data_IF_268967071693
#
_entry.id   IF_268967071693
#
_cell.length_a   1.000
_cell.length_b   1.000
_cell.length_c   1.000
_cell.angle_alpha   90.00
_cell.angle_beta   90.00
_cell.angle_gamma   90.00
#
_symmetry.space_group_name_H-M   'P 1'
#
loop_
_entity.id
_entity.type
_entity.pdbx_description
1 polymer ?
#
# COMPACT_ATOMS: atom_id res chain seq x y z
N UNK A 1 -19.69 -0.77 -1.46
CA UNK A 1 -19.35 -0.17 -2.58
C UNK A 1 -17.15 -0.31 -2.57
N UNK A 2 -16.42 -0.80 -3.76
CA UNK A 2 -15.46 -1.40 -3.21
C UNK A 2 -14.07 -0.27 -3.52
N UNK A 3 -13.55 0.06 -2.44
CA UNK A 3 -12.29 0.60 -2.60
C UNK A 3 -11.18 0.30 -2.38
N UNK A 4 -10.26 0.98 -2.66
CA UNK A 4 -8.64 0.55 -3.27
C UNK A 4 -7.80 1.72 -2.38
N UNK A 5 -6.73 0.91 -2.01
CA UNK A 5 -5.65 1.85 -1.86
C UNK A 5 -4.15 1.81 -2.40
N UNK A 6 -3.92 2.76 -3.13
CA UNK A 6 -2.52 2.63 -3.80
C UNK A 6 -1.34 3.88 -3.86
N UNK A 7 -0.11 2.87 -3.08
CA UNK A 7 0.96 3.33 -2.57
C UNK A 7 2.11 3.15 -3.62
N UNK A 8 2.89 4.78 -3.63
CA UNK A 8 3.92 4.28 -4.54
C UNK A 8 5.06 4.48 -4.09
N UNK A 9 6.27 3.49 -4.05
CA UNK A 9 7.79 4.15 -2.54
C UNK A 9 8.86 3.55 -3.25
N UNK A 10 9.89 3.84 -3.37
CA UNK A 10 11.08 3.55 -3.74
C UNK A 10 11.87 2.72 -2.17
N UNK A 11 12.03 1.73 -2.57
CA UNK A 11 12.17 0.90 -1.09
C UNK A 11 13.94 0.86 -1.41
N UNK A 12 14.86 1.07 -1.90
CA UNK A 12 16.26 0.81 -2.37
C UNK A 12 16.23 -0.35 -2.16
N UNK A 13 16.03 -1.53 -1.88
CA UNK A 13 16.41 -2.71 -1.81
C UNK A 13 14.92 -3.72 -1.52
N UNK A 14 14.33 -4.54 -2.42
CA UNK A 14 13.73 -5.11 -2.80
C UNK A 14 13.60 -6.00 -1.95
N UNK A 15 14.28 -7.02 -1.63
CA UNK A 15 14.78 -7.70 -1.48
C UNK A 15 15.00 -7.78 0.54
N UNK A 16 15.57 -7.29 0.59
CA UNK A 16 15.46 -6.13 1.71
C UNK A 16 13.96 -6.24 2.37
N UNK A 17 13.04 -5.10 1.71
CA UNK A 17 11.95 -4.41 1.77
C UNK A 17 10.55 -5.24 2.24
N UNK A 18 10.67 -6.72 0.94
CA UNK A 18 9.72 -7.55 1.20
C UNK A 18 9.44 -8.38 2.45
N UNK A 19 10.22 -9.19 3.32
CA UNK A 19 9.87 -9.61 4.31
C UNK A 19 9.54 -8.51 5.18
N UNK A 20 9.70 -7.18 5.63
CA UNK A 20 8.97 -6.66 6.18
C UNK A 20 7.89 -6.26 5.87
N UNK A 21 7.36 -5.77 4.50
CA UNK A 21 5.82 -5.67 4.02
C UNK A 21 5.14 -7.01 4.39
N UNK A 22 5.74 -8.13 4.29
CA UNK A 22 4.83 -9.67 4.66
C UNK A 22 4.71 -9.39 5.91
N UNK A 23 5.18 -9.03 6.93
CA UNK A 23 4.78 -8.88 8.10
C UNK A 23 3.39 -8.22 8.87
N UNK A 24 3.47 -7.19 7.93
CA UNK A 24 2.03 -6.57 8.11
C UNK A 24 1.96 -5.43 9.73
N UNK A 25 3.27 -5.36 9.88
CA UNK A 25 2.92 -4.60 11.24
C UNK A 25 1.50 -3.69 11.72
N UNK A 26 1.68 -2.61 10.77
CA UNK A 26 0.62 -1.95 11.43
C UNK A 26 -0.98 -2.32 11.38
N UNK A 27 -1.16 -4.21 10.55
CA UNK A 27 -2.22 -4.62 10.34
C UNK A 27 -3.42 -4.23 9.33
N UNK A 28 -2.60 -3.50 8.32
CA UNK A 28 -3.79 -2.38 7.85
C UNK A 28 -3.89 -3.29 6.13
N UNK A 29 -3.29 -4.13 6.48
CA UNK A 29 -3.91 -5.86 5.40
C UNK A 29 -5.49 -6.78 5.78
N UNK A 30 -5.49 -6.36 7.05
CA UNK A 30 -6.37 -7.28 7.66
C UNK A 30 -7.52 -7.64 7.20
N UNK A 31 -8.17 -6.14 6.27
CA UNK A 31 -9.29 -6.68 5.81
C UNK A 31 -9.20 -6.41 4.81
N UNK A 32 -8.41 -6.30 4.07
CA UNK A 32 -8.17 -6.80 2.49
C UNK A 32 -8.49 -7.74 2.03
N UNK A 33 -9.29 -7.24 0.49
CA UNK A 33 -10.02 -8.49 0.38
C UNK A 33 -8.87 -8.98 -1.05
N UNK A 34 -7.65 -8.38 -1.47
CA UNK A 34 -6.91 -8.89 -2.27
C UNK A 34 -5.89 -7.71 -2.25
N UNK A 35 -4.52 -8.13 -2.63
CA UNK A 35 -3.26 -7.78 -2.27
C UNK A 35 -2.38 -7.86 -3.43
N UNK A 36 -1.86 -6.48 -4.21
CA UNK A 36 -1.10 -6.83 -5.35
C UNK A 36 -0.04 -5.92 -5.25
N UNK A 37 1.28 -6.49 -5.50
CA UNK A 37 2.78 -5.74 -5.65
C UNK A 37 3.43 -5.37 -7.04
N UNK A 38 3.39 -4.34 -7.54
CA UNK A 38 4.05 -3.94 -9.20
C UNK A 38 5.36 -3.96 -8.30
N UNK A 39 6.67 -4.16 -9.10
CA UNK A 39 7.80 -3.63 -9.28
C UNK A 39 7.96 -2.78 -10.98
N UNK A 40 8.67 -1.76 -11.12
CA UNK A 40 8.64 -1.25 -12.49
C UNK A 40 10.12 -2.09 -12.80
N UNK A 41 9.66 -1.82 -13.98
CA UNK A 41 10.32 -3.16 -14.95
C UNK A 41 11.71 -2.45 -15.45
N UNK A 42 11.99 -1.05 -15.11
CA UNK A 42 13.17 -0.34 -15.32
C UNK A 42 13.88 -0.24 -14.02
N UNK A 43 13.41 -0.52 -12.74
CA UNK A 43 13.71 0.16 -11.71
C UNK A 43 13.41 -0.51 -10.56
N UNK A 44 13.37 -1.96 -10.21
CA UNK A 44 12.71 -3.41 -9.66
C UNK A 44 12.53 -2.97 -7.97
N UNK A 45 13.39 -1.64 -7.30
CA UNK A 45 13.45 -0.86 -6.31
C UNK A 45 11.87 0.05 -6.15
N UNK A 46 11.63 -0.05 -6.91
CA UNK A 46 10.32 0.78 -7.02
C UNK A 46 9.02 0.31 -7.35
N UNK A 47 8.02 0.01 -6.27
CA UNK A 47 7.05 -0.53 -6.13
C UNK A 47 5.63 0.03 -5.76
N UNK A 48 4.77 -0.50 -6.62
CA UNK A 48 3.23 0.19 -6.35
C UNK A 48 2.64 -1.31 -5.88
N UNK A 49 1.92 -0.83 -5.10
CA UNK A 49 1.22 -1.24 -4.28
C UNK A 49 -0.07 -0.64 -3.95
N UNK A 50 -1.00 -2.45 -4.49
CA UNK A 50 -2.84 -2.18 -4.59
C UNK A 50 -3.12 -2.82 -3.66
N UNK A 51 -4.28 -2.16 -2.94
CA UNK A 51 -4.98 -2.93 -1.85
C UNK A 51 -6.28 -2.86 -2.11
N UNK A 52 -7.04 -3.98 -2.30
CA UNK A 52 -8.58 -3.83 -2.16
C UNK A 52 -9.22 -4.36 -1.14
N UNK A 53 -10.53 -3.19 -0.83
CA UNK A 53 -11.62 -3.53 0.31
C UNK A 53 -12.80 -3.58 -0.13
N UNK A 54 -13.63 -4.05 0.60
CA UNK A 54 -14.98 -4.42 0.44
C UNK A 54 -15.99 -2.87 0.43
N UNK A 55 -15.46 -2.19 1.44
CA UNK A 55 -16.36 -0.51 1.87
C UNK A 55 -14.95 0.05 1.47
N UNK A 56 -15.32 1.82 1.42
CA UNK A 56 -14.62 2.72 1.64
C UNK A 56 -13.78 2.93 3.69
N UNK A 57 -14.70 2.55 4.41
CA UNK A 57 -14.89 2.62 5.97
C UNK A 57 -13.64 1.85 6.05
N UNK A 58 -13.36 0.60 5.31
CA UNK A 58 -12.61 -0.31 5.47
C UNK A 58 -11.23 0.12 5.02
N UNK A 59 -11.17 0.88 4.01
CA UNK A 59 -10.03 1.17 3.11
C UNK A 59 -9.69 2.71 4.00
N UNK A 60 -10.22 3.52 4.06
CA UNK A 60 -10.15 4.52 5.31
C UNK A 60 -9.27 4.00 6.75
N UNK A 61 -9.54 2.99 7.38
CA UNK A 61 -9.43 2.45 8.77
C UNK A 61 -7.93 2.19 8.51
N UNK A 62 -7.70 1.35 6.75
CA UNK A 62 -6.36 0.84 6.71
C UNK A 62 -5.53 2.19 6.87
N UNK A 63 -5.64 3.18 5.72
CA UNK A 63 -5.05 4.13 5.37
C UNK A 63 -4.42 4.72 6.58
N UNK A 64 -5.21 5.02 7.92
CA UNK A 64 -5.06 5.79 9.21
C UNK A 64 -4.32 5.12 9.39
N UNK A 65 -3.93 3.34 9.93
CA UNK A 65 -3.12 2.38 10.18
C UNK A 65 -1.88 2.78 9.79
N UNK A 66 -1.75 2.96 8.41
CA UNK A 66 -0.81 3.00 7.36
C UNK A 66 0.08 4.50 8.52
N UNK A 67 -0.67 5.57 8.02
CA UNK A 67 -0.03 6.86 8.57
C UNK A 67 0.49 6.54 10.06
N UNK A 68 -0.01 6.37 10.66
CA UNK A 68 -0.52 6.34 12.22
C UNK A 68 1.01 5.32 12.94
N UNK A 69 1.18 4.70 11.93
CA UNK A 69 2.17 3.39 12.26
C UNK A 69 3.72 4.16 12.34
N UNK A 70 3.89 4.82 11.31
CA UNK A 70 5.22 5.79 10.47
C UNK A 70 6.18 4.50 9.67
N UNK A 71 5.36 3.52 8.94
CA UNK A 71 6.19 2.23 8.37
C UNK A 71 6.82 3.02 7.05
N UNK A 72 5.50 4.21 6.64
CA UNK A 72 5.88 4.98 5.49
C UNK A 72 6.92 5.95 5.77
N UNK A 73 7.40 6.44 6.66
CA UNK A 73 7.65 7.66 6.90
C UNK A 73 9.37 7.22 6.66
N UNK A 74 9.90 6.17 6.70
CA UNK A 74 11.43 5.94 6.66
C UNK A 74 11.81 6.12 4.49
N UNK A 75 11.07 6.37 3.75
CA UNK A 75 11.22 6.24 2.81
C UNK A 75 10.32 7.96 2.27
N UNK A 76 11.75 8.68 1.39
CA UNK A 76 11.61 10.11 0.77
C UNK A 76 10.89 10.19 -0.39
N UNK A 77 11.36 9.28 -0.96
CA UNK A 77 9.92 8.86 -2.52
C UNK A 77 9.12 7.84 -2.19
N UNK A 78 8.24 8.57 -1.70
CA UNK A 78 6.90 7.97 -2.44
C UNK A 78 5.73 8.62 -2.38
N UNK A 79 4.91 8.41 -2.78
CA UNK A 79 3.56 8.80 -3.18
C UNK A 79 2.14 7.83 -2.21
N UNK A 80 1.08 8.47 -1.83
CA UNK A 80 0.52 8.17 -0.60
C UNK A 80 0.44 7.66 0.71
N UNK A 81 -0.19 6.68 1.29
CA UNK A 81 -1.25 5.74 0.58
C UNK A 81 -2.47 6.69 0.44
N UNK A 82 -3.31 6.62 -1.12
CA UNK A 82 -4.31 7.22 -1.10
C UNK A 82 -5.43 6.50 -1.34
N UNK A 83 -6.70 6.33 -0.77
CA UNK A 83 -7.75 5.84 -0.84
C UNK A 83 -8.81 6.20 -2.20
N UNK A 84 -8.57 5.36 -2.98
CA UNK A 84 -9.19 5.80 -3.99
C UNK A 84 -10.31 4.73 -4.84
N UNK A 85 -11.65 5.16 -5.11
CA UNK A 85 -11.90 4.45 -6.41
C UNK A 85 -12.25 4.53 -7.48
N UNK A 86 -13.04 3.29 -8.34
CA UNK A 86 -12.72 3.17 -9.16
C UNK A 86 -14.08 4.37 -10.19
N UNK A 87 -13.63 4.56 -11.04
CA UNK A 87 -14.17 6.03 -11.80
C UNK A 87 -15.06 4.64 -12.73
N UNK A 88 -16.12 5.56 -12.41
CA UNK A 88 -17.07 5.02 -13.85
C UNK A 88 -16.93 5.86 -15.21
N UNK A 89 -17.45 4.91 -15.94
CA UNK A 89 -17.16 5.36 -17.51
C UNK A 89 -16.28 3.92 -18.52
#
# INVERSE_FOLDING_TARGET
>A
MTAYIITRIHVGDYEAWRPMFDQDRPAAREKAKAQRVFRNVDDPNHVFIFLEFASLEHANEARRRLVESGVLDRFDDKHGPNVVEEAAG
#
